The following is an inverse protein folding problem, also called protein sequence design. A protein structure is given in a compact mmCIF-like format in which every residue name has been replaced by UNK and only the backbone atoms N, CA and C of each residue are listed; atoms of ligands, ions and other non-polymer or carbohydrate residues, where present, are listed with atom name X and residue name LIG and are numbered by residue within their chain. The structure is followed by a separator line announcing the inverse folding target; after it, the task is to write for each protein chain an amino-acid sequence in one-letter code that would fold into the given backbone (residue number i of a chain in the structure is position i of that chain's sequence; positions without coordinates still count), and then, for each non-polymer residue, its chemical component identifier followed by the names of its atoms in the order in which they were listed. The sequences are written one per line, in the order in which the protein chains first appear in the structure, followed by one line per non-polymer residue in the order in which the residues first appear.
data_IF_163087635132
#
_entry.id   IF_163087635132
#
_cell.length_a   1.000
_cell.length_b   1.000
_cell.length_c   1.000
_cell.angle_alpha   90.00
_cell.angle_beta   90.00
_cell.angle_gamma   90.00
#
_symmetry.space_group_name_H-M   'P 1'
#
loop_
_entity.id
_entity.type
_entity.pdbx_description
1 polymer ?
#
# COMPACT_ATOMS: atom_id res chain seq x y z
N UNK A 1 -6.48 -2.40 4.62
CA UNK A 1 -6.54 -1.46 3.65
C UNK A 1 -6.06 -0.40 4.90
N UNK A 2 -5.53 0.97 3.95
CA UNK A 2 -4.94 1.67 4.78
C UNK A 2 -5.59 3.23 4.13
N UNK A 3 -5.68 4.32 4.88
CA UNK A 3 -5.90 5.66 5.16
C UNK A 3 -4.33 6.50 5.22
N UNK A 4 -4.08 7.27 4.38
CA UNK A 4 -3.16 8.32 5.09
C UNK A 4 -3.90 9.73 4.52
N UNK A 5 -4.23 10.39 5.91
CA UNK A 5 -4.93 12.03 5.51
C UNK A 5 -3.52 12.98 5.38
N UNK A 6 -3.29 12.74 5.83
CA UNK A 6 -1.57 13.05 6.01
C UNK A 6 -0.87 14.10 4.84
N UNK A 7 0.01 14.83 4.81
CA UNK A 7 0.64 15.61 3.74
C UNK A 7 1.61 14.75 3.43
N UNK A 8 2.62 14.16 4.30
CA UNK A 8 3.70 13.19 4.52
C UNK A 8 3.07 12.31 4.30
N UNK A 9 4.50 11.06 2.98
CA UNK A 9 3.85 9.60 3.20
C UNK A 9 4.20 9.13 4.45
N UNK A 10 3.72 7.81 4.84
CA UNK A 10 4.02 7.07 6.24
C UNK A 10 4.05 5.67 6.06
N UNK A 11 5.20 5.18 6.73
CA UNK A 11 6.38 3.70 7.23
C UNK A 11 5.04 3.20 8.22
N UNK A 12 4.05 1.74 7.53
CA UNK A 12 3.92 1.29 8.99
C UNK A 12 4.17 -0.24 9.06
N UNK A 13 5.28 -0.24 9.92
CA UNK A 13 5.53 -1.53 10.04
C UNK A 13 4.67 -2.44 10.48
N UNK A 14 4.48 -3.61 10.52
CA UNK A 14 3.36 -4.80 10.86
C UNK A 14 4.16 -6.21 10.89
N UNK A 15 5.51 -6.39 11.94
CA UNK A 15 6.26 -7.58 11.69
C UNK A 15 5.39 -8.92 11.74
N UNK A 16 3.92 -9.46 12.27
CA UNK A 16 3.24 -10.13 12.16
C UNK A 16 2.55 -10.39 10.64
N UNK A 17 2.96 -9.34 9.95
CA UNK A 17 2.14 -9.66 8.55
C UNK A 17 3.67 -10.12 7.27
N UNK A 18 4.84 -10.27 8.15
CA UNK A 18 6.23 -10.28 7.11
C UNK A 18 5.48 -11.77 6.33
N UNK A 19 6.74 -12.12 5.23
CA UNK A 19 6.77 -13.28 4.43
C UNK A 19 5.42 -13.50 4.03
N UNK A 20 4.52 -12.41 3.73
CA UNK A 20 2.90 -12.65 3.24
C UNK A 20 3.38 -11.90 1.84
N UNK A 21 2.93 -12.08 0.57
CA UNK A 21 2.52 -12.12 -0.26
C UNK A 21 1.28 -11.02 -0.73
N UNK A 22 1.84 -10.13 -0.20
CA UNK A 22 0.86 -8.61 -0.23
C UNK A 22 0.93 -8.13 -1.54
N UNK A 23 0.12 -7.13 -2.26
CA UNK A 23 0.36 -6.76 -3.37
C UNK A 23 -1.00 -5.69 -3.61
N UNK A 24 -0.35 -4.69 -4.09
CA UNK A 24 -1.28 -3.59 -4.41
C UNK A 24 -2.39 -3.88 -5.50
N UNK A 25 -3.58 -3.44 -4.81
CA UNK A 25 -5.20 -3.80 -5.36
C UNK A 25 -5.16 -3.74 -6.94
N UNK A 26 -5.62 -3.97 -7.90
CA UNK A 26 -5.40 -3.94 -9.05
C UNK A 26 -6.30 -2.24 -9.59
N UNK A 27 -6.97 -2.36 -8.92
CA UNK A 27 -7.97 -0.69 -8.78
C UNK A 27 -6.86 0.05 -9.12
N UNK A 28 -6.10 0.53 -7.87
CA UNK A 28 -5.02 1.33 -7.66
C UNK A 28 -3.95 1.43 -8.74
N UNK A 29 -3.55 0.21 -9.23
CA UNK A 29 -2.39 0.29 -10.25
C UNK A 29 -2.81 0.47 -11.41
N UNK A 30 -4.06 0.88 -11.81
CA UNK A 30 -4.89 0.82 -13.00
C UNK A 30 -4.63 1.96 -13.87
N UNK A 31 -4.34 2.02 -15.36
CA UNK A 31 -3.94 3.20 -15.92
C UNK A 31 -5.35 4.32 -15.71
N UNK A 32 -6.29 4.22 -15.30
CA UNK A 32 -7.57 4.64 -15.29
C UNK A 32 -8.40 4.64 -13.73
N UNK A 33 -6.90 4.89 -12.69
CA UNK A 33 -7.50 4.91 -11.36
C UNK A 33 -6.97 6.58 -11.40
N UNK A 34 -8.44 6.20 -10.17
CA UNK A 34 -8.95 7.74 -9.88
C UNK A 34 -8.02 8.41 -8.89
N UNK A 35 -6.94 7.77 -8.69
CA UNK A 35 -5.90 8.67 -8.01
C UNK A 35 -4.65 8.03 -7.97
N UNK A 36 -3.60 8.54 -9.02
CA UNK A 36 -2.82 7.97 -9.29
C UNK A 36 -1.79 7.94 -8.64
N UNK A 37 -1.20 8.95 -7.49
CA UNK A 37 -0.57 8.29 -6.28
C UNK A 37 -0.46 7.53 -5.47
N UNK A 38 -2.06 6.62 -5.15
CA UNK A 38 -1.62 5.38 -4.84
C UNK A 38 -1.19 4.10 -5.43
N UNK A 39 -0.94 4.17 -6.35
CA UNK A 39 0.07 3.59 -7.02
C UNK A 39 1.50 3.03 -7.00
N UNK A 40 1.54 4.10 -6.03
CA UNK A 40 3.53 4.45 -5.48
C UNK A 40 3.77 3.69 -3.96
N UNK A 41 1.99 2.89 -3.39
CA UNK A 41 2.00 2.44 -2.45
C UNK A 41 2.82 0.78 -2.53
N UNK A 42 3.68 0.60 -1.79
CA UNK A 42 4.40 -0.94 -1.22
C UNK A 42 4.80 -1.26 -0.29
N UNK A 43 4.86 -2.67 -0.79
CA UNK A 43 5.14 -3.44 0.86
C UNK A 43 6.27 -4.51 0.57
N UNK A 44 7.28 -4.05 1.58
CA UNK A 44 8.30 -4.53 2.02
C UNK A 44 7.94 -6.09 2.75
N UNK A 45 8.24 -7.31 1.83
CA UNK A 45 7.88 -8.37 2.87
C UNK A 45 8.82 -8.89 3.66
N UNK A 46 10.06 -8.13 3.59
CA UNK A 46 11.22 -8.64 4.86
C UNK A 46 10.47 -8.56 6.08
N UNK A 47 10.01 -7.21 6.13
CA UNK A 47 9.84 -6.37 7.39
C UNK A 47 8.59 -6.22 7.52
N UNK A 48 7.50 -6.59 6.81
CA UNK A 48 5.94 -6.34 7.00
C UNK A 48 5.50 -4.92 6.90
N UNK A 49 6.64 -3.74 6.00
CA UNK A 49 6.35 -2.71 6.12
C UNK A 49 5.29 -2.19 5.25
N UNK A 50 4.25 -1.19 5.39
CA UNK A 50 3.51 -0.47 4.20
C UNK A 50 4.07 0.54 3.86
N UNK A 51 4.30 1.03 2.95
CA UNK A 51 4.53 2.54 2.42
C UNK A 51 3.07 3.13 1.83
N UNK A 52 2.73 4.35 2.59
CA UNK A 52 1.45 4.62 2.35
C UNK A 52 1.47 6.02 1.75
N UNK A 53 1.43 6.43 0.51
CA UNK A 53 1.82 7.72 -0.40
C UNK A 53 0.79 8.48 0.44
N UNK A 54 1.13 10.17 0.66
CA UNK A 54 0.61 11.13 1.39
C UNK A 54 -1.44 11.28 0.81
N UNK A 55 -1.81 11.35 1.49
CA UNK A 55 -3.28 11.74 0.60
C UNK A 55 -4.23 10.75 -0.07
N UNK A 56 -3.82 9.62 0.49
CA UNK A 56 -4.15 8.60 -0.44
C UNK A 56 -4.98 7.34 0.58
N UNK A 57 -5.92 6.75 0.04
CA UNK A 57 -6.62 5.54 0.78
C UNK A 57 -5.94 4.46 -0.32
N UNK A 58 -5.57 3.03 0.25
CA UNK A 58 -5.19 1.97 -0.84
C UNK A 58 -5.36 0.51 0.07
N UNK A 59 -5.51 -0.53 -0.77
CA UNK A 59 -6.03 -1.60 -0.36
C UNK A 59 -5.09 -2.68 -0.87
N UNK A 60 -4.46 -3.70 0.17
CA UNK A 60 -3.26 -4.61 -0.55
C UNK A 60 -4.30 -5.85 -0.26
N UNK A 61 -4.10 -6.82 -1.07
CA UNK A 61 -4.78 -8.12 -1.36
C UNK A 61 -3.29 -9.20 -1.04
N UNK A 62 -3.58 -10.68 -0.37
CA UNK A 62 -2.71 -11.80 -0.09
C UNK A 62 -2.72 -12.35 -1.88
N UNK A 63 -1.52 -12.48 -2.64
CA UNK A 63 -1.63 -13.13 -3.74
C UNK A 63 -1.77 -14.60 -3.52
N UNK A 64 -2.58 -15.55 -3.62
CA UNK A 64 -2.37 -16.98 -3.58
C UNK A 64 -1.20 -17.23 -4.59
#
# INVERSE_FOLDING_TARGET
YFVNVDKAAHAVTIPQLAGKSFQLHPVHAAFSAADKRAAQATYDAASGTFDIPARTAVVFVVKH
#
